data_IF_259111129382
#
_entry.id   IF_259111129382
#
_cell.length_a   1.000
_cell.length_b   1.000
_cell.length_c   1.000
_cell.angle_alpha   90.00
_cell.angle_beta   90.00
_cell.angle_gamma   90.00
#
_symmetry.space_group_name_H-M   'P 1'
#
loop_
_entity.id
_entity.type
_entity.pdbx_description
1 polymer ?
#
# COMPACT_ATOMS: atom_id res chain seq x y z
N UNK A 1 -73.19 -98.78 41.31
CA UNK A 1 -73.70 -98.64 40.59
C UNK A 1 -74.93 -97.66 40.72
N UNK A 2 -74.89 -96.57 39.93
CA UNK A 2 -76.08 -95.65 39.44
C UNK A 2 -75.56 -94.49 38.92
N UNK A 3 -75.22 -93.83 37.55
CA UNK A 3 -74.99 -92.90 36.90
C UNK A 3 -75.79 -91.80 37.51
N UNK A 4 -75.44 -90.52 37.22
CA UNK A 4 -76.00 -89.25 36.76
C UNK A 4 -74.89 -88.28 36.05
N UNK A 5 -75.11 -88.23 35.25
CA UNK A 5 -74.76 -87.01 33.82
C UNK A 5 -74.93 -85.69 34.78
N UNK A 6 -73.77 -84.83 34.42
CA UNK A 6 -74.27 -83.25 33.60
C UNK A 6 -72.63 -83.06 32.97
N UNK A 7 -72.51 -83.01 31.77
CA UNK A 7 -72.36 -81.91 30.94
C UNK A 7 -72.00 -80.43 31.85
N UNK A 8 -71.14 -79.72 31.56
CA UNK A 8 -70.83 -78.57 31.14
C UNK A 8 -69.65 -78.09 30.25
N UNK A 9 -70.05 -77.59 29.17
CA UNK A 9 -69.27 -77.11 28.31
C UNK A 9 -68.96 -75.67 28.21
N UNK A 10 -68.28 -74.80 28.37
CA UNK A 10 -68.22 -73.67 28.43
C UNK A 10 -67.13 -73.69 27.35
N UNK A 11 -67.73 -73.56 26.34
CA UNK A 11 -66.93 -72.18 24.74
C UNK A 11 -65.89 -71.38 25.31
N UNK A 12 -64.92 -71.52 24.28
CA UNK A 12 -63.82 -69.98 24.05
C UNK A 12 -64.28 -68.98 24.11
N UNK A 13 -64.02 -67.86 25.15
CA UNK A 13 -63.97 -66.71 24.32
C UNK A 13 -62.49 -66.42 24.20
N UNK A 14 -62.11 -66.32 22.82
CA UNK A 14 -61.01 -65.55 22.34
C UNK A 14 -61.21 -64.26 22.14
N UNK A 15 -60.64 -63.55 23.05
CA UNK A 15 -60.90 -62.32 22.94
C UNK A 15 -59.93 -61.32 21.72
N UNK A 16 -60.53 -60.52 20.91
CA UNK A 16 -59.09 -59.97 20.44
C UNK A 16 -58.79 -59.31 20.77
N UNK A 17 -57.10 -58.72 20.07
CA UNK A 17 -56.68 -57.71 21.29
C UNK A 17 -57.18 -56.07 21.05
N UNK A 18 -57.22 -55.89 21.41
CA UNK A 18 -57.65 -54.41 22.19
C UNK A 18 -56.98 -53.27 21.53
N UNK A 19 -56.78 -52.99 19.97
CA UNK A 19 -56.52 -51.89 19.21
C UNK A 19 -56.22 -50.72 20.90
N UNK A 20 -55.40 -50.09 20.76
CA UNK A 20 -55.55 -49.01 22.05
C UNK A 20 -56.22 -47.71 21.07
N UNK A 21 -57.38 -47.37 21.97
CA UNK A 21 -58.46 -46.34 21.50
C UNK A 21 -57.49 -45.00 21.63
N UNK A 22 -56.92 -44.28 19.97
CA UNK A 22 -56.98 -43.38 19.57
C UNK A 22 -57.53 -42.21 20.45
N UNK A 23 -56.38 -41.76 21.71
CA UNK A 23 -57.26 -40.81 22.25
C UNK A 23 -56.97 -39.27 21.45
N UNK A 24 -58.32 -38.73 21.30
CA UNK A 24 -57.74 -37.86 20.73
C UNK A 24 -57.34 -36.72 21.54
N UNK A 25 -56.52 -35.71 20.77
CA UNK A 25 -55.78 -34.97 22.07
C UNK A 25 -56.86 -33.82 22.04
N UNK A 26 -56.98 -33.42 23.59
CA UNK A 26 -57.75 -32.11 23.99
C UNK A 26 -57.76 -31.13 23.37
N UNK A 27 -58.60 -30.33 23.12
CA UNK A 27 -58.23 -28.79 23.20
C UNK A 27 -57.74 -28.21 24.42
N UNK A 28 -57.40 -28.31 25.32
CA UNK A 28 -56.22 -27.80 26.01
C UNK A 28 -54.70 -28.62 25.67
N UNK A 29 -54.78 -29.84 25.27
CA UNK A 29 -53.28 -30.59 24.73
C UNK A 29 -52.54 -29.67 23.69
N UNK A 30 -53.70 -29.22 22.74
CA UNK A 30 -53.33 -28.88 21.37
C UNK A 30 -53.34 -27.21 21.30
N UNK A 31 -53.91 -26.29 22.89
CA UNK A 31 -53.21 -25.13 22.83
C UNK A 31 -51.77 -25.45 23.54
N UNK A 32 -51.75 -26.47 24.10
CA UNK A 32 -50.47 -26.33 25.02
C UNK A 32 -49.41 -26.38 23.87
N UNK A 33 -49.34 -27.22 23.04
CA UNK A 33 -48.30 -27.72 21.96
C UNK A 33 -48.32 -26.37 21.03
N UNK A 34 -49.21 -25.95 21.02
CA UNK A 34 -49.18 -24.28 19.74
C UNK A 34 -48.59 -23.33 20.67
N UNK A 35 -48.80 -23.47 22.04
CA UNK A 35 -48.07 -22.24 23.05
C UNK A 35 -46.20 -22.76 22.35
N UNK A 36 -45.92 -23.72 23.24
CA UNK A 36 -44.82 -24.52 23.42
C UNK A 36 -43.84 -24.17 21.73
N UNK A 37 -44.51 -24.33 20.43
CA UNK A 37 -44.55 -24.30 19.65
C UNK A 37 -43.73 -23.06 19.15
N UNK A 38 -44.73 -21.59 19.52
CA UNK A 38 -44.54 -20.78 19.49
C UNK A 38 -43.29 -19.85 20.28
N UNK A 39 -43.53 -20.36 21.65
CA UNK A 39 -42.19 -20.19 22.10
C UNK A 39 -41.08 -20.54 21.68
N UNK A 40 -40.52 -21.91 21.14
CA UNK A 40 -39.91 -22.30 20.34
C UNK A 40 -39.62 -21.73 19.16
N UNK A 41 -40.14 -20.95 18.27
CA UNK A 41 -40.29 -20.38 16.98
C UNK A 41 -39.96 -19.00 17.53
N UNK A 42 -40.15 -18.03 18.86
CA UNK A 42 -40.02 -16.75 19.40
C UNK A 42 -38.35 -16.61 19.76
N UNK A 43 -37.96 -17.66 20.28
CA UNK A 43 -36.52 -17.79 20.45
C UNK A 43 -35.33 -18.25 19.77
N UNK A 44 -36.36 -18.93 18.32
CA UNK A 44 -35.11 -18.63 17.51
C UNK A 44 -35.17 -17.57 16.40
N UNK A 45 -36.29 -16.49 16.79
CA UNK A 45 -36.25 -15.67 15.63
C UNK A 45 -35.40 -14.85 16.70
N UNK A 46 -35.51 -14.72 17.87
CA UNK A 46 -34.33 -13.51 18.80
C UNK A 46 -32.83 -14.22 18.07
N UNK A 47 -32.54 -15.79 18.42
CA UNK A 47 -31.13 -16.04 17.56
C UNK A 47 -30.92 -15.70 16.45
N UNK A 48 -31.82 -15.61 15.15
CA UNK A 48 -31.04 -15.45 14.34
C UNK A 48 -31.45 -14.15 13.77
N UNK A 49 -31.93 -13.05 14.69
CA UNK A 49 -31.76 -11.11 14.79
C UNK A 49 -30.68 -11.05 15.75
N UNK A 50 -29.89 -11.91 16.59
CA UNK A 50 -28.58 -11.86 16.95
C UNK A 50 -27.78 -12.14 16.28
N UNK A 51 -27.80 -13.26 15.60
CA UNK A 51 -26.73 -14.10 14.32
C UNK A 51 -26.87 -12.35 13.16
N UNK A 52 -27.82 -11.91 12.66
CA UNK A 52 -27.96 -11.04 11.79
C UNK A 52 -27.20 -9.45 12.38
N UNK A 53 -28.21 -9.41 13.37
CA UNK A 53 -26.74 -7.69 14.04
C UNK A 53 -25.29 -8.22 14.15
N UNK A 54 -25.10 -9.90 14.40
CA UNK A 54 -23.17 -9.84 14.57
C UNK A 54 -23.02 -10.16 13.10
N UNK A 55 -23.50 -10.59 12.07
CA UNK A 55 -22.73 -10.43 10.88
C UNK A 55 -22.81 -8.93 9.87
N UNK A 56 -23.75 -8.20 10.56
CA UNK A 56 -23.84 -6.33 10.09
C UNK A 56 -22.40 -5.85 10.56
N UNK A 57 -22.12 -6.56 11.80
CA UNK A 57 -21.10 -5.83 12.74
C UNK A 57 -19.60 -6.48 12.05
N UNK A 58 -19.63 -7.84 11.54
CA UNK A 58 -18.73 -7.80 11.05
C UNK A 58 -18.30 -7.88 9.75
N UNK A 59 -19.67 -6.86 8.80
CA UNK A 59 -19.63 -6.53 7.43
C UNK A 59 -18.80 -5.01 7.62
N UNK A 60 -19.44 -4.71 8.63
CA UNK A 60 -18.91 -3.01 8.60
C UNK A 60 -17.43 -3.07 9.31
N UNK A 61 -17.05 -4.12 9.98
CA UNK A 61 -15.37 -4.22 10.31
C UNK A 61 -14.82 -4.69 9.17
N UNK A 62 -15.44 -5.62 8.39
CA UNK A 62 -14.52 -5.62 6.97
C UNK A 62 -14.23 -4.72 6.29
N UNK A 63 -15.27 -3.75 6.10
CA UNK A 63 -15.53 -2.54 5.13
C UNK A 63 -14.39 -1.64 5.67
N UNK A 64 -13.94 -1.66 6.76
CA UNK A 64 -13.20 -0.85 7.41
C UNK A 64 -11.82 -1.36 7.09
N UNK A 65 -11.54 -2.36 7.46
CA UNK A 65 -10.47 -2.70 7.14
C UNK A 65 -9.98 -2.71 5.60
N UNK A 66 -11.25 -2.75 4.80
CA UNK A 66 -10.86 -2.94 3.21
C UNK A 66 -10.32 -1.42 2.89
N UNK A 67 -11.09 -0.26 3.66
CA UNK A 67 -10.87 0.83 3.10
C UNK A 67 -9.66 1.78 3.58
N UNK A 68 -9.25 1.21 4.99
CA UNK A 68 -7.88 1.11 5.12
C UNK A 68 -6.31 0.54 4.57
N UNK A 69 -6.86 -0.61 4.24
CA UNK A 69 -5.80 -1.65 3.20
C UNK A 69 -5.54 -0.72 1.70
N UNK A 70 -6.68 -0.22 1.32
CA UNK A 70 -6.92 0.55 0.11
C UNK A 70 -6.13 2.34 0.29
N UNK A 71 -6.57 3.06 1.22
CA UNK A 71 -5.56 3.97 1.89
C UNK A 71 -3.69 3.64 1.81
N UNK A 72 -3.64 2.24 2.66
CA UNK A 72 -2.42 2.17 2.70
C UNK A 72 -1.23 1.79 1.43
N UNK A 73 -2.40 0.84 0.79
CA UNK A 73 -1.86 0.58 -1.11
C UNK A 73 -1.37 1.57 -1.32
N UNK A 74 -2.46 2.34 -1.30
CA UNK A 74 -2.14 4.37 -2.51
C UNK A 74 -1.04 4.74 -2.13
N UNK A 75 -0.82 4.92 -0.52
CA UNK A 75 0.47 5.39 -0.02
C UNK A 75 1.66 5.27 -0.44
N UNK A 76 1.43 3.79 0.02
CA UNK A 76 2.85 2.62 -0.29
C UNK A 76 3.29 2.82 -1.89
N UNK A 77 2.21 2.88 -2.85
CA UNK A 77 2.68 3.14 -4.32
C UNK A 77 3.17 4.57 -4.30
N UNK A 78 2.08 5.59 -3.78
CA UNK A 78 2.98 6.80 -3.74
C UNK A 78 4.56 7.20 -3.68
N UNK A 79 5.24 6.58 -2.45
CA UNK A 79 6.08 6.34 -1.87
C UNK A 79 7.28 6.08 -2.76
N UNK A 80 6.81 4.57 -2.78
CA UNK A 80 7.30 3.66 -3.88
C UNK A 80 7.72 4.37 -5.65
N UNK A 81 6.75 5.30 -5.99
CA UNK A 81 6.89 6.04 -7.14
C UNK A 81 7.78 7.15 -6.92
N UNK A 82 8.00 7.86 -5.91
CA UNK A 82 8.85 8.61 -5.33
C UNK A 82 10.04 8.52 -5.45
N UNK A 83 10.51 6.75 -4.76
CA UNK A 83 11.62 6.53 -4.72
C UNK A 83 12.21 6.11 -5.80
N UNK A 84 11.11 5.48 -6.23
CA UNK A 84 11.79 4.55 -7.94
C UNK A 84 12.48 6.05 -8.79
N UNK A 85 11.35 7.21 -9.10
CA UNK A 85 11.96 8.42 -9.84
C UNK A 85 13.40 8.93 -9.13
N UNK A 86 13.65 8.91 -7.67
CA UNK A 86 14.79 9.92 -7.29
C UNK A 86 16.07 8.68 -7.35
N UNK A 87 16.11 7.10 -7.88
CA UNK A 87 17.04 6.30 -8.08
C UNK A 87 17.28 6.66 -9.63
N UNK A 88 16.21 6.64 -9.75
CA UNK A 88 16.35 6.81 -11.47
C UNK A 88 17.04 8.05 -11.87
N UNK A 89 16.49 9.68 -11.30
CA UNK A 89 17.54 10.80 -11.18
C UNK A 89 18.44 10.75 -10.96
N UNK A 90 19.16 10.04 -9.87
CA UNK A 90 20.49 10.21 -9.81
C UNK A 90 21.24 8.76 -10.27
N UNK A 91 20.71 7.88 -10.73
CA UNK A 91 21.43 7.16 -12.36
C UNK A 91 21.58 7.98 -13.29
N UNK A 92 20.47 8.89 -13.89
CA UNK A 92 20.98 9.45 -14.86
C UNK A 92 21.29 10.97 -14.81
N UNK A 93 21.52 11.50 -13.09
CA UNK A 93 22.24 12.47 -13.16
C UNK A 93 21.46 14.01 -13.00
N UNK A 94 20.25 13.68 -13.34
CA UNK A 94 19.39 15.09 -12.96
C UNK A 94 18.85 15.03 -12.00
N UNK A 95 18.71 16.61 -11.30
CA UNK A 95 18.00 16.72 -9.82
C UNK A 95 16.23 15.90 -9.43
N UNK A 96 16.34 15.02 -8.38
CA UNK A 96 14.68 14.44 -7.74
C UNK A 96 13.65 15.42 -8.24
N UNK A 97 13.86 16.82 -7.91
CA UNK A 97 12.58 17.87 -8.35
C UNK A 97 12.56 18.13 -9.89
N UNK A 98 13.09 17.87 -10.89
CA UNK A 98 13.24 17.58 -12.07
C UNK A 98 12.38 16.53 -12.35
N UNK A 99 12.94 15.19 -11.89
CA UNK A 99 12.50 13.86 -12.11
C UNK A 99 10.88 14.13 -11.94
N UNK A 100 10.56 14.59 -10.71
CA UNK A 100 9.45 13.90 -9.73
C UNK A 100 8.44 15.03 -11.50
N UNK A 101 8.98 16.21 -11.69
CA UNK A 101 8.01 16.70 -13.00
C UNK A 101 7.64 15.61 -13.85
N UNK A 102 7.92 14.61 -14.09
CA UNK A 102 7.79 13.67 -14.90
C UNK A 102 6.85 12.68 -14.20
N UNK A 103 6.19 13.07 -13.45
CA UNK A 103 5.57 11.75 -12.52
C UNK A 103 4.68 10.86 -12.93
N UNK A 104 3.77 11.93 -13.72
CA UNK A 104 2.11 11.27 -14.27
C UNK A 104 2.45 10.79 -15.57
N UNK A 105 4.13 10.36 -16.41
CA UNK A 105 4.23 9.83 -17.04
C UNK A 105 4.47 8.19 -16.85
N UNK A 106 4.28 7.64 -15.42
CA UNK A 106 4.63 6.84 -14.58
C UNK A 106 3.18 6.30 -13.95
N UNK A 107 3.31 4.68 -14.08
CA UNK A 107 2.21 3.63 -13.23
C UNK A 107 2.87 2.89 -12.65
N UNK A 108 2.50 3.11 -11.36
CA UNK A 108 3.33 1.95 -10.08
C UNK A 108 2.15 1.17 -9.74
N UNK A 109 1.87 -0.54 -9.85
CA UNK A 109 1.53 -0.75 -9.21
C UNK A 109 2.25 -1.45 -8.15
N UNK A 110 1.49 -2.29 -7.20
CA UNK A 110 1.01 -3.24 -5.80
C UNK A 110 1.01 -4.40 -6.01
N UNK A 111 1.45 -5.47 -6.09
CA UNK A 111 0.15 -7.00 -6.21
C UNK A 111 0.16 -7.23 -4.88
N UNK A 112 -0.64 -8.25 -4.50
CA UNK A 112 -1.44 -8.67 -3.33
C UNK A 112 0.36 -9.42 -2.57
N UNK A 113 1.30 -9.51 -3.07
CA UNK A 113 2.54 -9.72 -2.43
C UNK A 113 3.56 -8.82 -1.75
N UNK A 114 2.83 -7.48 -2.19
CA UNK A 114 3.55 -6.59 -1.70
C UNK A 114 4.90 -5.78 -2.71
N UNK A 115 4.75 -6.74 -4.14
CA UNK A 115 6.06 -6.18 -5.14
C UNK A 115 5.53 -5.00 -5.51
N UNK A 116 6.56 -4.36 -5.71
CA UNK A 116 6.42 -2.55 -6.65
C UNK A 116 6.83 -2.68 -7.73
N UNK A 117 5.94 -2.40 -8.92
CA UNK A 117 6.52 -2.66 -10.47
C UNK A 117 5.73 -0.95 -10.79
N UNK A 118 7.03 -0.39 -11.57
CA UNK A 118 6.85 1.05 -12.25
C UNK A 118 7.32 0.99 -13.47
N UNK A 119 6.48 1.30 -14.04
CA UNK A 119 6.04 1.55 -15.75
C UNK A 119 5.55 2.56 -16.78
N UNK A 120 6.66 2.84 -17.44
CA UNK A 120 7.92 2.21 -18.21
C UNK A 120 8.75 2.33 -17.05
N UNK A 121 10.13 1.84 -17.60
CA UNK A 121 10.98 1.73 -16.48
C UNK A 121 11.22 3.53 -16.52
N UNK A 122 11.45 4.01 -15.05
CA UNK A 122 12.00 5.25 -14.62
C UNK A 122 13.25 6.02 -15.46
N UNK A 123 14.23 5.25 -15.55
CA UNK A 123 15.63 5.29 -15.88
C UNK A 123 15.53 5.69 -17.68
N UNK A 124 15.20 5.22 -18.30
CA UNK A 124 14.71 4.99 -19.76
C UNK A 124 14.25 6.02 -20.09
N UNK A 125 13.36 6.31 -19.72
CA UNK A 125 12.11 7.72 -19.71
C UNK A 125 12.95 8.94 -19.63
N UNK A 126 13.75 9.16 -18.01
CA UNK A 126 14.55 10.22 -17.98
C UNK A 126 15.65 10.20 -19.03
N UNK A 127 16.76 9.30 -19.14
CA UNK A 127 17.52 9.35 -20.28
C UNK A 127 16.96 9.57 -21.20
N UNK A 128 15.83 8.82 -22.00
CA UNK A 128 15.34 9.80 -23.29
C UNK A 128 14.81 11.22 -23.08
N UNK A 129 14.12 11.52 -22.56
CA UNK A 129 14.07 12.89 -21.70
C UNK A 129 15.57 13.78 -22.03
N UNK A 130 16.21 13.44 -21.62
CA UNK A 130 17.65 14.20 -21.52
C UNK A 130 17.88 14.74 -22.98
N UNK A 131 18.18 13.48 -23.96
CA UNK A 131 17.88 13.23 -25.49
C UNK A 131 17.41 14.66 -25.71
N UNK A 132 16.12 14.58 -25.58
CA UNK A 132 15.58 15.12 -26.19
C UNK A 132 15.17 16.97 -25.53
N UNK A 133 15.09 16.72 -24.51
CA UNK A 133 15.23 18.46 -23.79
C UNK A 133 16.53 19.11 -23.52
N UNK A 134 16.79 20.25 -24.65
CA UNK A 134 17.98 21.09 -24.26
C UNK A 134 17.80 21.60 -23.09
N UNK A 135 16.67 21.98 -22.54
CA UNK A 135 16.78 22.64 -21.01
C UNK A 135 16.83 21.83 -19.96
N UNK A 136 16.82 20.96 -20.11
CA UNK A 136 17.12 19.12 -19.00
C UNK A 136 18.72 19.13 -19.25
N UNK A 137 18.99 18.92 -20.32
CA UNK A 137 20.76 18.60 -20.06
C UNK A 137 21.80 20.04 -19.57
N UNK A 138 21.09 20.98 -20.15
CA UNK A 138 21.47 22.33 -19.34
C UNK A 138 21.31 22.32 -18.11
N UNK A 139 20.45 21.72 -17.55
CA UNK A 139 20.54 21.51 -16.19
C UNK A 139 21.63 20.73 -15.71
N UNK A 140 21.04 19.54 -15.90
CA UNK A 140 22.45 18.22 -15.32
C UNK A 140 23.86 18.96 -16.08
N UNK A 141 24.71 19.88 -16.85
CA UNK A 141 25.48 20.55 -16.81
C UNK A 141 25.76 21.35 -16.07
N UNK A 142 25.03 22.10 -15.62
CA UNK A 142 25.19 23.36 -14.75
C UNK A 142 25.04 22.39 -12.94
N UNK A 143 23.96 21.59 -12.71
CA UNK A 143 24.68 20.55 -11.41
C UNK A 143 26.10 19.73 -11.36
N UNK A 144 26.26 19.78 -12.42
CA UNK A 144 27.85 18.65 -12.26
C UNK A 144 28.73 19.94 -12.08
N UNK A 145 28.51 21.03 -12.80
CA UNK A 145 29.73 21.68 -12.56
C UNK A 145 29.89 22.14 -10.81
N UNK A 146 28.83 22.79 -10.68
CA UNK A 146 28.28 23.06 -8.64
C UNK A 146 28.43 21.99 -8.06
N UNK A 147 28.25 20.31 -8.47
CA UNK A 147 28.92 19.26 -7.60
C UNK A 147 29.99 19.18 -7.97
N UNK A 148 31.15 19.61 -8.79
CA UNK A 148 32.55 19.62 -8.70
C UNK A 148 33.25 20.36 -7.99
N UNK A 149 32.47 22.08 -7.66
CA UNK A 149 32.76 22.80 -7.22
C UNK A 149 32.64 22.41 -5.66
N UNK A 150 31.69 22.26 -5.02
CA UNK A 150 31.25 21.75 -4.11
C UNK A 150 32.27 20.60 -3.58
N UNK A 151 32.78 19.34 -4.23
CA UNK A 151 33.89 18.89 -4.03
C UNK A 151 34.80 19.06 -3.78
N UNK A 152 35.72 20.25 -4.40
CA UNK A 152 36.68 21.21 -4.29
C UNK A 152 36.57 22.18 -3.21
N UNK A 153 35.40 22.63 -2.58
CA UNK A 153 35.57 23.43 -1.70
C UNK A 153 35.37 22.69 -0.22
N UNK A 154 34.59 21.41 -0.46
CA UNK A 154 35.26 20.36 0.45
C UNK A 154 36.30 19.11 0.63
N UNK A 155 37.37 19.59 -0.14
CA UNK A 155 38.22 18.83 -0.31
C UNK A 155 38.23 17.73 -0.46
N UNK A 156 37.57 17.19 -1.15
CA UNK A 156 37.19 15.86 -1.56
C UNK A 156 38.10 15.97 -3.12
N UNK A 157 38.12 17.06 -3.86
CA UNK A 157 38.94 17.10 -5.50
C UNK A 157 40.02 18.11 -5.11
N UNK A 158 41.07 18.26 -5.64
CA UNK A 158 41.99 18.66 -6.15
C UNK A 158 41.20 20.62 -7.19
N UNK A 159 42.03 21.41 -6.85
CA UNK A 159 41.64 22.65 -7.65
C UNK A 159 42.44 22.40 -9.02
N UNK A 160 42.82 21.41 -9.30
CA UNK A 160 44.08 21.30 -10.27
C UNK A 160 42.97 20.34 -11.23
N UNK A 161 42.26 19.81 -10.79
CA UNK A 161 41.22 18.97 -11.44
C UNK A 161 40.30 19.08 -12.00
N UNK A 162 39.75 20.70 -12.03
CA UNK A 162 38.55 21.09 -12.75
C UNK A 162 38.79 22.43 -13.56
N UNK A 163 37.78 22.22 -14.60
CA UNK A 163 37.71 23.60 -15.29
C UNK A 163 37.82 24.66 -14.33
N UNK A 164 38.85 25.68 -14.37
CA UNK A 164 39.04 26.87 -13.95
C UNK A 164 37.86 27.70 -13.88
N UNK A 165 37.68 27.93 -15.50
CA UNK A 165 36.09 28.37 -15.87
C UNK A 165 34.99 28.06 -14.83
N UNK A 166 34.89 26.46 -14.99
CA UNK A 166 33.47 26.31 -14.54
C UNK A 166 33.80 26.46 -12.78
N UNK A 167 34.46 26.23 -12.35
CA UNK A 167 35.14 26.33 -10.54
C UNK A 167 34.51 27.72 -10.30
N UNK A 168 35.27 29.00 -11.05
CA UNK A 168 35.32 30.77 -10.60
C UNK A 168 33.71 30.62 -11.49
N UNK A 169 33.02 30.27 -12.55
CA UNK A 169 31.71 30.52 -12.35
C UNK A 169 30.57 29.80 -11.49
N UNK A 170 30.86 28.93 -10.36
CA UNK A 170 30.02 28.23 -10.00
C UNK A 170 30.37 28.74 -8.50
N UNK A 171 31.25 29.57 -8.22
CA UNK A 171 31.95 29.94 -7.00
C UNK A 171 31.36 31.54 -6.67
N UNK A 172 31.10 32.66 -7.96
CA UNK A 172 30.34 33.64 -8.03
C UNK A 172 29.33 33.44 -7.90
N UNK A 173 28.43 32.38 -8.19
CA UNK A 173 27.18 32.37 -8.13
C UNK A 173 27.05 32.01 -6.41
N UNK A 174 27.54 31.70 -5.69
CA UNK A 174 27.50 31.21 -4.49
C UNK A 174 28.50 32.07 -3.08
N UNK A 175 28.32 33.38 -2.59
CA UNK A 175 29.14 33.89 -1.63
C UNK A 175 29.81 33.19 -0.95
N UNK A 176 28.66 32.17 -0.01
CA UNK A 176 29.27 30.92 1.26
C UNK A 176 29.88 30.44 0.22
N UNK A 177 30.08 29.65 -0.77
CA UNK A 177 30.64 28.62 -0.94
C UNK A 177 32.30 29.38 -2.01
N UNK A 178 31.94 30.59 -1.88
CA UNK A 178 33.75 31.18 -2.08
C UNK A 178 34.63 31.44 -1.14
N UNK A 179 33.45 32.29 -0.05
CA UNK A 179 33.86 32.35 1.49
C UNK A 179 34.82 30.98 1.73
N UNK A 180 34.16 29.72 1.63
CA UNK A 180 34.16 28.58 2.07
C UNK A 180 35.85 28.20 1.34
N UNK A 181 35.83 28.31 0.13
CA UNK A 181 37.32 27.97 -0.93
C UNK A 181 38.21 29.02 -0.24
N UNK A 182 38.16 29.77 -0.31
CA UNK A 182 39.30 30.89 0.11
C UNK A 182 39.78 30.43 1.41
N UNK A 183 38.55 30.54 2.65
CA UNK A 183 39.01 29.74 4.04
C UNK A 183 40.23 28.45 3.48
N UNK A 184 39.52 27.61 2.75
CA UNK A 184 40.24 26.65 3.04
C UNK A 184 41.72 26.44 1.71
N UNK A 185 41.53 26.97 0.99
CA UNK A 185 42.40 27.19 0.05
C UNK A 185 43.48 28.65 -0.47
N UNK A 186 42.99 29.64 0.20
CA UNK A 186 43.70 30.50 0.93
C UNK A 186 43.62 31.87 -0.20
N UNK A 187 43.34 32.90 0.04
CA UNK A 187 43.17 34.22 -0.86
C UNK A 187 43.81 33.43 -2.25
N UNK A 188 45.40 33.28 -1.92
CA UNK A 188 46.23 33.33 -3.22
C UNK A 188 45.61 32.31 -4.13
N UNK A 189 45.20 30.92 -3.85
CA UNK A 189 44.68 30.27 -4.52
C UNK A 189 43.68 30.64 -5.41
N UNK A 190 42.56 31.38 -4.92
CA UNK A 190 41.57 32.05 -5.52
C UNK A 190 42.11 33.03 -7.02
N UNK A 191 42.81 33.53 -6.58
CA UNK A 191 43.56 34.35 -7.20
C UNK A 191 43.94 33.93 -8.79
N UNK A 192 44.48 33.02 -8.52
CA UNK A 192 45.42 31.92 -9.28
C UNK A 192 44.50 31.45 -10.24
N UNK A 193 43.44 30.82 -9.58
CA UNK A 193 42.26 30.50 -10.41
C UNK A 193 41.58 31.61 -11.31
N UNK A 194 41.61 32.83 -11.18
CA UNK A 194 40.74 33.65 -11.41
C UNK A 194 41.69 34.22 -12.32
N UNK A 195 42.64 34.10 -12.36
CA UNK A 195 43.66 34.16 -13.79
C UNK A 195 43.73 33.15 -14.77
N UNK A 196 43.25 32.18 -14.01
CA UNK A 196 44.26 30.81 -15.11
C UNK A 196 42.33 31.03 -15.97
N UNK A 197 41.18 31.24 -15.12
CA UNK A 197 39.94 31.30 -15.73
C UNK A 197 40.05 32.61 -16.84
N UNK A 198 40.47 33.26 -16.67
CA UNK A 198 40.85 34.70 -17.49
C UNK A 198 41.59 34.11 -18.99
N UNK A 199 42.53 33.15 -18.74
CA UNK A 199 43.53 32.83 -19.68
C UNK A 199 42.65 32.11 -20.57
N UNK A 200 41.57 31.03 -19.57
CA UNK A 200 40.89 30.62 -20.37
C UNK A 200 39.46 30.76 -21.25
N UNK A 201 38.98 32.34 -21.26
CA UNK A 201 38.06 32.93 -22.05
C UNK A 201 36.91 33.23 -20.81
N UNK A 202 37.28 33.44 -19.45
CA UNK A 202 36.28 33.85 -18.43
C UNK A 202 36.51 35.17 -18.62
N UNK A 203 35.36 35.53 -18.80
CA UNK A 203 34.98 37.46 -18.62
C UNK A 203 33.93 37.65 -17.61
N UNK A 204 34.15 37.77 -16.89
CA UNK A 204 33.81 38.33 -15.64
C UNK A 204 32.73 40.21 -15.84
#
# INVERSE_FOLDING_TARGET
MSQDTQDDTVITDDAPPVEPARVEPTRADALAVLQQANDALTARIDELLEAQSDRETLADRLAAAEAESQTLRSRYRDVALAHALDEAAAAVGISPQAAAMFRSRFTCTVDDAGAVSVQPDPADVLAGELETNPLLRQSVDRNEADFRAAAVTTGVTDVADVDPVELITALDRSPSRKARFITRHGPQAFLDLAAAARRNGYRA
#
